data_IF_491914175622
#
_entry.id   IF_491914175622
#
_cell.length_a   1.000
_cell.length_b   1.000
_cell.length_c   1.000
_cell.angle_alpha   90.00
_cell.angle_beta   90.00
_cell.angle_gamma   90.00
#
_symmetry.space_group_name_H-M   'P 1'
#
loop_
_entity.id
_entity.type
_entity.pdbx_description
1 polymer ?
#
# COMPACT_ATOMS: atom_id res chain seq x y z
N UNK A 1 0.28 17.75 -4.44
CA UNK A 1 -1.19 18.18 -3.67
C UNK A 1 -1.38 16.51 -4.15
N UNK A 2 -0.86 15.22 -4.11
CA UNK A 2 -1.54 14.21 -4.38
C UNK A 2 -1.42 13.54 -2.79
N UNK A 3 -2.44 12.91 -2.32
CA UNK A 3 -1.98 12.27 -0.98
C UNK A 3 -1.08 11.22 -1.05
N UNK A 4 0.17 11.60 0.07
CA UNK A 4 1.02 10.57 0.50
C UNK A 4 0.57 10.42 1.91
N UNK A 5 0.81 9.19 2.05
CA UNK A 5 0.88 8.76 3.36
C UNK A 5 1.34 7.82 4.16
N UNK A 6 1.62 8.24 5.10
CA UNK A 6 2.98 7.59 6.34
C UNK A 6 2.19 6.34 6.87
N UNK A 7 3.36 5.27 6.36
CA UNK A 7 2.55 3.79 6.86
C UNK A 7 3.80 3.54 8.08
N UNK A 8 2.81 3.30 9.27
CA UNK A 8 3.28 2.65 10.42
C UNK A 8 3.17 1.45 10.40
N UNK A 9 4.65 0.65 10.55
CA UNK A 9 4.49 -0.63 11.10
C UNK A 9 3.96 -1.56 12.16
N UNK A 10 2.93 -2.46 11.90
CA UNK A 10 1.93 -2.87 12.69
C UNK A 10 3.16 -3.83 13.82
N UNK A 11 3.61 -4.47 13.49
CA UNK A 11 4.29 -5.46 14.32
C UNK A 11 5.49 -5.00 14.98
N UNK A 12 5.02 -4.98 16.38
CA UNK A 12 6.47 -4.97 17.06
C UNK A 12 7.13 -6.05 17.19
N UNK A 13 6.98 -7.32 16.41
CA UNK A 13 7.65 -8.28 16.22
C UNK A 13 8.04 -9.04 14.90
N UNK A 14 7.34 -8.42 13.86
CA UNK A 14 7.68 -8.50 12.49
C UNK A 14 9.53 -8.61 12.66
N UNK A 15 10.52 -9.77 12.03
CA UNK A 15 11.29 -9.84 12.12
C UNK A 15 12.01 -8.43 12.54
N UNK A 16 13.04 -9.03 13.28
CA UNK A 16 14.35 -7.93 13.29
C UNK A 16 15.33 -8.44 12.09
N UNK A 17 15.40 -7.41 11.36
CA UNK A 17 16.54 -7.92 9.71
C UNK A 17 17.36 -8.85 10.73
N UNK A 18 17.54 -9.37 9.70
CA UNK A 18 19.08 -10.83 10.45
C UNK A 18 19.98 -9.95 11.10
N UNK A 19 20.41 -8.74 11.21
CA UNK A 19 21.43 -7.88 12.11
C UNK A 19 20.56 -7.10 13.07
N UNK A 20 19.69 -7.23 13.37
CA UNK A 20 18.99 -6.59 14.59
C UNK A 20 18.72 -5.05 14.28
N UNK A 21 18.70 -4.41 13.28
CA UNK A 21 18.43 -3.08 13.54
C UNK A 21 17.44 -2.65 12.21
N UNK A 22 16.23 -2.70 12.76
CA UNK A 22 15.10 -2.32 11.92
C UNK A 22 14.31 -3.12 11.28
N UNK A 23 13.07 -2.37 10.87
CA UNK A 23 11.98 -3.33 10.30
C UNK A 23 12.63 -3.88 9.05
N UNK A 24 12.25 -5.47 8.72
CA UNK A 24 13.19 -5.94 7.60
C UNK A 24 12.99 -5.06 6.20
N UNK A 25 13.72 -4.71 5.43
CA UNK A 25 13.17 -3.95 4.52
C UNK A 25 12.76 -5.29 2.98
N UNK A 26 13.66 -6.41 3.21
CA UNK A 26 13.58 -7.97 2.93
C UNK A 26 12.70 -8.53 3.43
N UNK A 27 11.65 -9.27 2.80
CA UNK A 27 11.36 -9.99 3.57
C UNK A 27 9.66 -10.21 3.99
N UNK A 28 9.07 -11.47 4.86
CA UNK A 28 7.51 -10.90 4.73
C UNK A 28 7.35 -9.85 6.06
N UNK A 29 6.33 -8.94 5.86
CA UNK A 29 5.87 -7.92 6.79
C UNK A 29 5.06 -7.03 6.32
N UNK A 30 4.03 -6.91 7.66
CA UNK A 30 2.59 -5.90 7.20
C UNK A 30 2.72 -4.77 8.25
N UNK A 31 2.44 -3.71 7.21
CA UNK A 31 2.02 -2.20 6.73
C UNK A 31 0.75 -1.86 7.33
N UNK A 32 0.73 -0.89 8.17
CA UNK A 32 -1.01 -0.07 8.17
C UNK A 32 -0.58 1.01 7.96
N UNK A 33 -1.30 1.97 7.19
CA UNK A 33 -1.62 3.22 7.43
C UNK A 33 -3.01 3.63 7.72
N UNK A 34 -3.01 5.15 7.70
CA UNK A 34 -4.32 5.69 7.89
C UNK A 34 -4.86 6.71 6.92
N UNK A 35 -5.37 6.68 5.84
CA UNK A 35 -5.78 7.70 4.77
C UNK A 35 -7.16 8.81 5.16
N UNK A 36 -6.88 10.28 5.52
CA UNK A 36 -7.67 10.60 6.13
C UNK A 36 -8.17 11.43 4.69
N UNK A 37 -9.22 11.47 4.37
CA UNK A 37 -10.00 12.41 3.81
C UNK A 37 -11.37 13.31 4.31
N UNK A 38 -11.01 14.42 3.97
CA UNK A 38 -11.44 15.76 4.72
C UNK A 38 -12.51 16.20 4.05
N UNK A 39 -12.85 15.89 2.99
CA UNK A 39 -14.09 15.72 2.09
C UNK A 39 -15.08 14.97 1.97
N UNK A 40 -16.65 15.47 1.69
CA UNK A 40 -17.53 14.52 1.09
C UNK A 40 -16.89 14.20 0.03
N UNK A 41 -16.78 14.63 -1.35
CA UNK A 41 -17.22 14.38 -2.21
C UNK A 41 -15.46 13.64 -2.72
N UNK A 42 -15.87 12.24 -2.67
CA UNK A 42 -15.13 11.50 -2.61
C UNK A 42 -14.60 10.42 -4.33
N UNK A 43 -13.98 10.40 -5.10
CA UNK A 43 -13.84 9.79 -6.20
C UNK A 43 -12.97 8.32 -6.15
N UNK A 44 -12.95 7.29 -7.38
CA UNK A 44 -12.53 6.13 -6.94
C UNK A 44 -10.96 6.79 -7.92
N UNK A 45 -9.93 5.90 -7.59
CA UNK A 45 -8.80 6.28 -7.47
C UNK A 45 -7.86 4.74 -7.65
N UNK A 46 -6.36 5.01 -7.78
CA UNK A 46 -5.72 3.57 -7.91
C UNK A 46 -4.41 3.38 -6.77
N UNK A 47 -4.34 2.65 -5.99
CA UNK A 47 -2.84 2.42 -5.38
C UNK A 47 -1.72 2.54 -6.14
N UNK A 48 -0.82 3.14 -6.59
CA UNK A 48 0.68 2.87 -6.74
C UNK A 48 1.59 2.35 -5.82
N UNK A 49 1.30 0.73 -6.71
CA UNK A 49 2.28 -0.36 -5.95
C UNK A 49 4.20 -0.06 -6.84
N UNK A 50 4.54 1.06 -7.32
CA UNK A 50 5.87 1.14 -7.96
C UNK A 50 6.80 2.01 -6.66
N UNK A 51 7.97 0.34 -6.59
CA UNK A 51 8.67 0.31 -5.65
C UNK A 51 8.41 -0.48 -4.81
N UNK A 52 7.52 -1.00 -4.34
CA UNK A 52 7.15 -2.33 -3.62
C UNK A 52 7.40 -3.60 -4.04
N UNK A 53 7.49 -4.59 -3.55
CA UNK A 53 8.01 -5.90 -4.18
C UNK A 53 6.78 -6.77 -4.48
N UNK A 54 5.75 -7.48 -4.04
CA UNK A 54 4.73 -8.24 -3.78
C UNK A 54 4.08 -8.79 -3.10
N UNK A 55 2.86 -8.38 -2.98
CA UNK A 55 1.68 -8.99 -1.59
C UNK A 55 0.38 -8.82 -2.12
N UNK A 56 -0.08 -8.15 -1.04
CA UNK A 56 -1.90 -8.34 -0.95
C UNK A 56 -1.79 -6.78 -0.57
N UNK A 57 -3.06 -5.94 -0.71
CA UNK A 57 -3.71 -4.94 -0.03
C UNK A 57 -4.69 -4.67 0.30
N UNK A 58 -4.83 -4.24 1.81
CA UNK A 58 -6.43 -4.11 2.05
C UNK A 58 -6.68 -2.38 2.86
N UNK A 59 -8.19 -2.16 2.14
CA UNK A 59 -8.68 -0.48 2.64
C UNK A 59 -9.94 -1.55 3.63
N UNK A 60 -9.86 -0.84 4.66
CA UNK A 60 -11.20 -0.58 5.49
C UNK A 60 -11.46 -2.04 5.57
N UNK A 61 -10.72 -3.32 5.97
CA UNK A 61 -10.86 -4.74 6.00
C UNK A 61 -11.19 -5.52 4.54
N UNK A 62 -11.63 -4.91 3.51
CA UNK A 62 -11.76 -5.48 2.19
C UNK A 62 -10.83 -5.88 1.55
N UNK A 63 -10.19 -7.00 0.84
CA UNK A 63 -9.36 -7.36 0.18
C UNK A 63 -9.52 -6.82 -1.32
N UNK A 64 -8.38 -6.09 -1.39
CA UNK A 64 -8.27 -5.50 -2.81
C UNK A 64 -7.80 -6.44 -3.68
N UNK A 65 -7.07 -7.59 -3.52
CA UNK A 65 -6.20 -8.72 -4.36
C UNK A 65 -4.64 -8.17 -4.35
N UNK A 66 -3.99 -8.76 -5.05
CA UNK A 66 -2.65 -8.89 -5.49
C UNK A 66 -2.08 -7.99 -6.04
N UNK A 67 -0.82 -7.25 -5.56
CA UNK A 67 0.18 -6.60 -6.44
C UNK A 67 1.28 -7.56 -6.75
N UNK A 68 2.05 -7.32 -7.85
CA UNK A 68 3.48 -7.99 -8.20
C UNK A 68 3.55 -6.54 -9.16
N UNK A 69 4.03 -5.59 -9.19
CA UNK A 69 4.68 -4.24 -10.15
C UNK A 69 5.89 -4.90 -10.62
N UNK A 70 6.72 -5.30 -10.29
CA UNK A 70 8.43 -6.03 -10.56
C UNK A 70 8.30 -7.07 -11.61
N UNK A 71 6.79 -7.80 -11.21
CA UNK A 71 6.57 -8.30 -12.53
C UNK A 71 5.88 -8.12 -13.71
N UNK A 72 4.68 -7.12 -13.24
CA UNK A 72 4.11 -6.84 -14.28
C UNK A 72 3.11 -7.90 -15.10
N UNK A 73 1.96 -7.20 -15.95
CA UNK A 73 2.16 -5.98 -16.46
C UNK A 73 1.16 -4.80 -15.92
N UNK A 74 0.84 -5.10 -15.07
CA UNK A 74 -0.29 -4.54 -13.59
C UNK A 74 0.81 -3.60 -12.58
N UNK A 75 0.68 -2.54 -12.48
CA UNK A 75 1.31 -1.70 -11.75
C UNK A 75 0.36 -1.03 -10.56
N UNK A 76 -0.89 -0.99 -10.70
CA UNK A 76 -1.63 0.19 -10.10
C UNK A 76 -2.80 -1.13 -9.45
N UNK A 77 -3.06 -0.93 -8.81
CA UNK A 77 -4.56 -1.26 -7.98
C UNK A 77 -6.05 -0.51 -8.04
N UNK A 78 -6.66 -0.77 -8.88
CA UNK A 78 -8.42 0.11 -8.29
C UNK A 78 -8.72 -0.04 -7.19
N UNK A 79 -8.91 1.55 -6.64
CA UNK A 79 -9.82 1.31 -5.31
C UNK A 79 -10.66 2.18 -5.56
N UNK A 80 -12.18 1.29 -5.60
CA UNK A 80 -13.45 2.03 -5.66
C UNK A 80 -13.73 3.06 -4.17
N UNK A 81 -14.26 4.04 -4.41
CA UNK A 81 -14.70 4.98 -3.83
C UNK A 81 -15.59 4.57 -2.71
N UNK A 82 -16.15 3.58 -3.22
CA UNK A 82 -17.01 2.94 -2.28
C UNK A 82 -16.83 2.43 -0.79
N UNK A 83 -15.43 2.24 -0.77
CA UNK A 83 -14.38 1.21 -0.28
C UNK A 83 -14.39 2.37 0.36
N UNK A 84 -13.81 3.84 0.37
CA UNK A 84 -13.57 5.07 1.19
C UNK A 84 -15.05 5.81 1.80
N UNK A 85 -14.89 6.61 3.03
CA UNK A 85 -15.55 7.46 3.77
C UNK A 85 -14.57 8.64 3.95
N UNK A 86 -15.19 9.75 3.91
CA UNK A 86 -14.86 11.17 4.85
C UNK A 86 -14.14 10.52 5.97
N UNK A 87 -13.25 11.35 6.54
CA UNK A 87 -12.37 11.18 8.07
C UNK A 87 -11.13 9.49 7.25
N UNK A 88 -11.05 9.20 8.37
CA UNK A 88 -9.69 8.15 8.67
C UNK A 88 -10.54 6.38 8.08
N UNK A 89 -9.33 5.73 6.93
CA UNK A 89 -9.56 4.74 6.19
C UNK A 89 -7.89 3.96 6.51
N UNK A 90 -8.50 2.83 6.89
CA UNK A 90 -7.32 2.11 7.15
C UNK A 90 -7.28 1.17 5.91
N UNK A 91 -5.49 1.35 5.50
CA UNK A 91 -4.78 0.86 4.45
C UNK A 91 -3.99 -0.22 5.29
N UNK A 92 -3.86 -1.44 4.93
CA UNK A 92 -3.15 -2.60 5.49
C UNK A 92 -2.35 -3.24 3.90
N UNK A 93 -0.95 -3.73 3.88
CA UNK A 93 -0.34 -4.48 3.20
C UNK A 93 0.55 -5.38 4.02
N UNK A 94 0.29 -6.46 3.10
CA UNK A 94 0.98 -7.79 3.54
C UNK A 94 2.01 -7.56 2.48
N UNK A 95 3.26 -7.70 2.86
CA UNK A 95 4.81 -7.37 1.63
C UNK A 95 5.25 -8.69 1.74
N UNK A 96 5.80 -9.24 1.15
CA UNK A 96 6.48 -10.59 0.79
C UNK A 96 7.74 -10.83 0.63
N UNK A 97 7.91 -9.85 -0.26
CA UNK A 97 9.49 -9.34 -0.68
C UNK A 97 10.23 -8.09 -0.23
N UNK A 98 10.07 -7.05 -0.47
CA UNK A 98 10.46 -5.45 -0.51
C UNK A 98 9.66 -5.18 -0.46
N UNK A 99 10.29 -3.51 0.74
CA UNK A 99 9.37 -2.81 0.99
C UNK A 99 10.33 -1.08 0.11
N UNK A 100 9.65 -0.27 -0.30
CA UNK A 100 10.42 0.87 -0.17
C UNK A 100 10.64 1.15 1.04
N UNK A 101 11.83 2.24 0.57
CA UNK A 101 12.29 3.20 2.17
C UNK A 101 11.88 3.66 2.96
N UNK A 102 10.76 4.56 1.75
CA UNK A 102 9.66 6.00 2.86
C UNK A 102 8.67 5.21 3.35
N UNK A 103 8.49 3.94 2.73
CA UNK A 103 7.58 2.85 3.21
C UNK A 103 5.73 3.43 3.31
N UNK A 104 6.22 4.17 1.83
CA UNK A 104 4.67 4.98 1.25
C UNK A 104 4.20 4.14 0.06
N UNK A 105 2.79 4.63 0.08
CA UNK A 105 1.94 3.92 -0.84
C UNK A 105 1.45 5.33 -1.47
N UNK A 106 1.44 5.56 -3.21
CA UNK A 106 1.03 6.78 -3.68
C UNK A 106 -0.40 6.50 -4.28
N UNK A 107 -0.85 7.57 -4.59
CA UNK A 107 -2.16 7.35 -5.29
C UNK A 107 -1.96 7.41 -6.87
N UNK A 108 -2.71 7.18 -7.88
CA UNK A 108 -2.96 7.40 -9.33
C UNK A 108 -3.80 7.73 -9.65
N UNK A 109 -4.10 8.62 -10.42
CA UNK A 109 -5.81 9.46 -11.28
C UNK A 109 -5.94 7.84 -12.33
N UNK A 110 -4.94 6.86 -12.72
CA UNK A 110 -5.55 6.46 -13.46
C UNK A 110 -4.55 4.80 -13.65
N UNK A 111 -5.23 3.83 -14.26
CA UNK A 111 -4.54 2.59 -14.25
C UNK A 111 -3.29 2.11 -15.17
N UNK A 112 -2.36 1.60 -14.62
CA UNK A 112 -1.28 0.93 -15.14
C UNK A 112 -1.08 -0.41 -15.48
N UNK A 113 -1.61 -0.67 -16.74
CA UNK A 113 -1.74 -2.25 -16.76
C UNK A 113 -0.42 -2.94 -18.22
N UNK A 114 -0.22 -2.21 -17.92
CA UNK A 114 0.86 -2.76 -19.49
C UNK A 114 2.17 -2.61 -19.55
N UNK A 115 2.88 -2.07 -17.97
CA UNK A 115 4.28 -2.16 -17.88
C UNK A 115 5.14 -3.04 -16.91
N UNK A 116 6.02 -3.74 -17.64
CA UNK A 116 6.86 -5.11 -16.89
C UNK A 116 8.59 -4.23 -17.27
#
# INVERSE_FOLDING_TARGET
>A
DKFTQLFTTLNEGAGHGVNGKGAAIHGPVTFKGELVIETSEIHDTYFDMTGWGKGFIFINGFNLGRYWPVAGPQVTMYLPKELLKSGANEIVLVELQKAPTDKMVHFADSAILDEA
#
